data_IF_359155939577
#
_entry.id   IF_359155939577
#
_cell.length_a   1.000
_cell.length_b   1.000
_cell.length_c   1.000
_cell.angle_alpha   90.00
_cell.angle_beta   90.00
_cell.angle_gamma   90.00
#
_symmetry.space_group_name_H-M   'P 1'
#
loop_
_entity.id
_entity.type
_entity.pdbx_description
1 polymer ?
#
# COMPACT_ATOMS: atom_id res chain seq x y z
N UNK A 1 -26.88 16.67 2.08
CA UNK A 1 -25.73 16.14 2.79
C UNK A 1 -25.23 15.01 1.45
N UNK A 2 -23.93 15.14 1.30
CA UNK A 2 -23.51 13.95 0.65
C UNK A 2 -23.32 12.56 0.91
N UNK A 3 -22.87 12.50 2.40
CA UNK A 3 -22.92 10.78 3.03
C UNK A 3 -23.81 11.71 4.34
N UNK A 4 -24.62 9.87 4.55
CA UNK A 4 -26.09 9.97 5.59
C UNK A 4 -25.57 9.08 6.12
N UNK A 5 -25.22 7.88 5.77
CA UNK A 5 -25.18 6.60 6.87
C UNK A 5 -23.54 6.46 6.35
N UNK A 6 -23.38 6.58 7.62
CA UNK A 6 -21.37 6.17 7.96
C UNK A 6 -21.02 4.88 8.65
N UNK A 7 -20.15 4.12 8.26
CA UNK A 7 -19.88 3.14 8.62
C UNK A 7 -18.56 3.59 9.72
N UNK A 8 -18.09 3.42 10.99
CA UNK A 8 -17.07 3.34 11.27
C UNK A 8 -16.38 2.44 12.04
N UNK A 9 -15.05 2.25 11.64
CA UNK A 9 -13.90 1.31 12.11
C UNK A 9 -12.61 2.16 12.70
N UNK A 10 -12.73 0.92 13.59
CA UNK A 10 -11.49 1.99 14.50
C UNK A 10 -10.61 0.79 15.08
N UNK A 11 -9.16 1.18 15.33
CA UNK A 11 -8.17 0.10 15.74
C UNK A 11 -8.79 0.13 17.54
N UNK A 12 -8.77 -0.69 17.86
CA UNK A 12 -8.83 -1.24 19.37
C UNK A 12 -8.05 -0.70 20.10
N UNK A 13 -6.59 -0.27 19.24
CA UNK A 13 -5.56 0.19 20.63
C UNK A 13 -5.49 1.96 20.73
N UNK A 14 -6.97 2.64 20.39
CA UNK A 14 -6.96 4.01 19.84
C UNK A 14 -8.41 4.30 21.07
N UNK A 15 -8.73 3.27 21.45
CA UNK A 15 -9.87 3.44 22.58
C UNK A 15 -9.78 4.83 23.18
N UNK A 16 -8.62 5.52 23.47
CA UNK A 16 -8.87 6.83 24.24
C UNK A 16 -9.15 8.23 23.20
N UNK A 17 -9.13 7.90 21.69
CA UNK A 17 -9.79 9.04 20.64
C UNK A 17 -10.82 8.79 20.55
N UNK A 18 -11.61 7.39 20.93
CA UNK A 18 -12.98 7.22 20.75
C UNK A 18 -14.05 8.03 21.60
N UNK A 19 -13.29 8.07 23.29
CA UNK A 19 -13.93 8.84 24.35
C UNK A 19 -13.77 10.34 23.95
N UNK A 20 -13.04 11.23 23.44
CA UNK A 20 -12.90 12.57 22.81
C UNK A 20 -14.05 12.44 21.83
N UNK A 21 -14.12 11.85 20.96
CA UNK A 21 -15.41 11.84 19.95
C UNK A 21 -16.93 11.44 20.75
N UNK A 22 -17.23 12.73 21.35
CA UNK A 22 -18.88 13.06 21.19
C UNK A 22 -19.90 12.93 19.91
N UNK A 23 -18.96 13.14 18.87
CA UNK A 23 -19.57 12.54 17.15
C UNK A 23 -20.31 11.39 17.44
N UNK A 24 -19.26 10.51 17.52
CA UNK A 24 -19.45 9.22 17.39
C UNK A 24 -21.07 8.29 18.25
N UNK A 25 -21.42 9.53 19.46
CA UNK A 25 -22.72 8.67 20.16
C UNK A 25 -23.93 9.84 18.94
N UNK A 26 -23.65 10.36 18.26
CA UNK A 26 -24.57 11.26 17.77
C UNK A 26 -25.08 10.63 16.08
N UNK A 27 -24.03 9.71 15.61
CA UNK A 27 -24.28 9.14 14.34
C UNK A 27 -25.17 7.75 14.76
N UNK A 28 -26.31 7.14 14.16
CA UNK A 28 -26.78 6.30 13.99
C UNK A 28 -25.41 4.87 13.65
N UNK A 29 -25.19 3.69 14.12
CA UNK A 29 -24.49 3.29 13.34
C UNK A 29 -24.69 2.44 12.52
N UNK A 30 -24.09 2.41 11.39
CA UNK A 30 -24.57 1.42 10.07
C UNK A 30 -23.62 0.46 9.97
N UNK A 31 -23.80 -0.62 8.82
CA UNK A 31 -22.64 -1.58 8.47
C UNK A 31 -22.04 -1.41 7.35
N UNK A 32 -21.07 -1.77 7.03
CA UNK A 32 -20.42 -1.40 5.64
C UNK A 32 -20.80 -1.35 4.82
N UNK A 33 -22.08 -2.36 4.46
CA UNK A 33 -22.78 -2.85 3.59
C UNK A 33 -23.85 -1.78 3.45
N UNK A 34 -24.50 -0.93 4.09
CA UNK A 34 -25.37 0.22 4.37
C UNK A 34 -25.20 1.32 4.42
N UNK A 35 -23.60 1.71 4.49
CA UNK A 35 -23.18 2.68 4.44
C UNK A 35 -23.21 3.52 3.28
N UNK A 36 -22.80 5.08 3.37
CA UNK A 36 -22.55 5.75 1.84
C UNK A 36 -21.12 5.86 2.08
N UNK A 37 -20.25 5.78 3.36
CA UNK A 37 -19.05 6.53 3.38
C UNK A 37 -18.20 5.62 4.64
N UNK A 38 -17.23 4.77 5.01
CA UNK A 38 -16.71 3.89 5.59
C UNK A 38 -15.48 4.76 6.35
N UNK A 39 -15.60 5.00 7.42
CA UNK A 39 -14.70 5.95 7.96
C UNK A 39 -13.99 5.16 8.73
N UNK A 40 -12.50 5.43 8.80
CA UNK A 40 -10.96 4.59 9.24
C UNK A 40 -10.51 5.24 10.45
N UNK A 41 -10.75 5.44 12.05
CA UNK A 41 -9.86 5.96 12.58
C UNK A 41 -8.93 5.11 13.33
N UNK A 42 -7.38 5.49 12.72
CA UNK A 42 -6.35 4.78 13.18
C UNK A 42 -5.15 5.31 12.16
N UNK A 43 -3.73 4.78 11.98
CA UNK A 43 -2.99 4.65 11.30
C UNK A 43 -3.01 3.98 9.51
N UNK A 44 -2.15 4.36 9.02
CA UNK A 44 -2.09 3.68 7.58
C UNK A 44 -2.22 2.50 7.58
N UNK A 45 -1.59 1.14 8.12
CA UNK A 45 -1.47 0.13 8.46
C UNK A 45 -2.97 -0.44 8.68
N UNK A 46 -3.45 -0.02 9.58
CA UNK A 46 -5.40 -0.39 9.75
C UNK A 46 -5.92 0.28 8.39
N UNK A 47 -5.42 1.29 7.82
CA UNK A 47 -6.41 1.81 6.81
C UNK A 47 -6.02 1.24 5.67
N UNK A 48 -5.01 0.16 5.47
CA UNK A 48 -4.61 -0.63 4.81
C UNK A 48 -5.30 -1.94 4.60
N UNK A 49 -5.94 -2.03 6.00
CA UNK A 49 -6.35 -3.55 6.52
C UNK A 49 -8.33 -3.78 6.52
N UNK A 50 -8.88 -1.97 6.64
CA UNK A 50 -10.14 -1.37 6.34
C UNK A 50 -10.16 -1.91 4.53
N UNK A 51 -9.38 -1.33 4.27
CA UNK A 51 -9.77 -0.92 2.77
C UNK A 51 -9.70 -2.49 1.91
N UNK A 52 -8.86 -3.75 2.58
CA UNK A 52 -9.10 -4.82 2.08
C UNK A 52 -9.91 -5.56 2.71
N UNK A 53 -10.59 -5.33 4.09
CA UNK A 53 -11.60 -5.81 4.51
C UNK A 53 -13.25 -5.56 3.78
N UNK A 54 -13.01 -4.31 3.40
CA UNK A 54 -14.41 -3.65 2.99
C UNK A 54 -14.31 -3.66 1.19
N UNK A 55 -13.27 -3.82 1.14
CA UNK A 55 -13.34 -3.90 -0.94
C UNK A 55 -14.41 -4.25 -1.95
N UNK A 56 -15.13 -5.30 -1.22
CA UNK A 56 -16.51 -6.14 -1.89
C UNK A 56 -17.75 -5.06 -1.53
N UNK A 57 -17.39 -3.88 -0.76
CA UNK A 57 -18.82 -3.05 -0.87
C UNK A 57 -18.46 -1.86 -1.79
N UNK A 58 -17.76 -1.50 -2.25
CA UNK A 58 -17.08 -0.62 -3.45
C UNK A 58 -17.45 1.00 -2.87
N UNK A 59 -17.22 1.07 -1.56
CA UNK A 59 -17.56 2.28 -0.73
C UNK A 59 -16.50 3.33 -0.61
N UNK A 60 -16.65 4.56 -0.93
CA UNK A 60 -15.48 5.51 -0.12
C UNK A 60 -15.17 5.44 0.88
N UNK A 61 -14.02 5.76 1.19
CA UNK A 61 -12.93 5.73 2.62
C UNK A 61 -12.64 6.98 2.92
N UNK A 62 -12.71 7.07 4.21
CA UNK A 62 -12.67 8.66 4.77
C UNK A 62 -11.19 8.04 6.40
N UNK A 63 -9.84 8.19 5.84
CA UNK A 63 -9.10 8.06 7.16
C UNK A 63 -8.89 9.04 8.02
N UNK A 64 -8.80 9.01 8.88
CA UNK A 64 -8.95 10.06 10.24
C UNK A 64 -7.33 9.11 11.20
N UNK A 65 -6.16 9.79 10.95
CA UNK A 65 -5.16 10.23 11.51
C UNK A 65 -5.08 10.08 13.20
N UNK A 66 -4.84 8.73 13.70
CA UNK A 66 -4.78 9.08 15.26
C UNK A 66 -3.86 8.76 15.74
N UNK A 67 -2.49 8.53 14.69
CA UNK A 67 -1.00 8.83 15.12
C UNK A 67 0.04 10.02 14.76
N UNK A 68 1.01 10.01 15.11
CA UNK A 68 1.86 11.18 14.55
C UNK A 68 1.57 11.59 12.78
N UNK A 69 1.82 10.47 12.22
CA UNK A 69 1.55 10.76 10.29
C UNK A 69 1.38 9.61 10.27
N UNK A 70 0.69 10.04 8.58
CA UNK A 70 -0.20 8.94 8.05
C UNK A 70 -0.24 9.53 6.53
N UNK A 71 0.53 8.59 5.53
CA UNK A 71 -0.04 9.14 3.98
C UNK A 71 -1.94 8.92 3.77
N UNK A 72 -2.23 7.57 3.79
CA UNK A 72 -3.37 7.40 3.68
C UNK A 72 -4.56 8.32 4.43
N UNK A 73 -4.44 9.04 5.47
CA UNK A 73 -5.09 9.19 6.45
C UNK A 73 -5.13 10.87 6.32
N UNK A 74 -6.27 11.26 6.63
CA UNK A 74 -6.12 13.05 6.90
C UNK A 74 -5.72 13.06 8.35
N UNK A 75 -5.24 14.47 8.56
CA UNK A 75 -5.59 15.11 10.12
C UNK A 75 -6.61 14.92 10.70
N UNK A 76 -6.30 14.47 12.01
CA UNK A 76 -7.63 14.62 13.31
C UNK A 76 -8.09 16.27 13.47
N UNK A 77 -9.16 16.63 12.93
CA UNK A 77 -9.82 17.68 13.35
C UNK A 77 -10.94 17.46 14.29
N UNK A 78 -11.61 18.19 15.19
CA UNK A 78 -12.27 18.43 15.96
C UNK A 78 -13.83 19.07 15.40
N UNK A 79 -13.59 20.04 14.42
CA UNK A 79 -14.44 20.73 13.65
C UNK A 79 -15.46 20.07 12.54
N UNK A 80 -16.66 19.98 12.75
CA UNK A 80 -17.55 19.97 11.48
C UNK A 80 -17.09 19.00 10.69
N UNK A 81 -16.89 17.45 11.42
CA UNK A 81 -16.54 16.37 10.04
C UNK A 81 -17.65 16.10 9.13
N UNK A 82 -18.85 16.28 9.04
CA UNK A 82 -20.00 15.89 7.82
C UNK A 82 -19.38 17.32 7.06
N UNK A 83 -18.85 18.36 6.97
CA UNK A 83 -18.69 19.35 6.25
C UNK A 83 -17.00 18.89 5.59
N UNK A 84 -16.47 18.16 6.57
CA UNK A 84 -14.88 17.80 5.89
C UNK A 84 -15.18 16.62 5.12
N UNK A 85 -15.83 15.70 5.13
CA UNK A 85 -16.49 14.66 4.07
C UNK A 85 -17.24 15.19 2.83
N UNK A 86 -18.14 16.32 3.44
CA UNK A 86 -18.59 16.86 1.75
C UNK A 86 -17.71 17.64 0.71
N UNK A 87 -16.76 18.34 1.39
CA UNK A 87 -15.58 18.92 1.04
C UNK A 87 -14.32 18.49 0.55
N UNK A 88 -14.47 16.99 0.91
CA UNK A 88 -12.96 16.44 0.55
C UNK A 88 -12.98 15.96 -1.29
N UNK A 89 -12.07 15.88 -1.49
CA UNK A 89 -11.70 15.53 -2.93
C UNK A 89 -11.50 13.78 -2.71
N UNK A 90 -12.16 13.55 -4.21
CA UNK A 90 -11.89 11.68 -4.24
C UNK A 90 -10.64 11.23 -4.91
N UNK A 91 -9.33 10.98 -4.09
CA UNK A 91 -8.91 10.16 -5.14
C UNK A 91 -8.55 8.70 -5.26
N UNK A 92 -9.15 8.27 -6.36
CA UNK A 92 -9.32 6.54 -6.55
C UNK A 92 -8.04 5.92 -7.08
N UNK A 93 -7.74 4.73 -6.32
CA UNK A 93 -6.34 3.93 -6.46
C UNK A 93 -6.69 2.54 -7.27
N UNK A 94 -6.00 1.33 -7.80
CA UNK A 94 -6.23 0.44 -7.84
C UNK A 94 -5.00 -0.38 -7.26
N UNK A 95 -4.90 -1.68 -6.78
CA UNK A 95 -4.17 -2.48 -5.82
C UNK A 95 -3.08 -2.59 -6.94
N UNK A 96 -2.15 -3.52 -6.21
CA UNK A 96 -1.23 -4.47 -6.99
C UNK A 96 -2.01 -5.81 -6.90
N UNK A 97 -1.95 -6.67 -7.43
CA UNK A 97 -2.39 -8.04 -7.85
C UNK A 97 -1.45 -8.69 -7.89
N UNK A 98 -1.02 -9.68 -6.80
CA UNK A 98 -0.18 -11.24 -6.40
C UNK A 98 -0.44 -12.17 -6.88
N UNK A 99 -0.19 -13.11 -8.21
CA UNK A 99 -0.12 -14.13 -8.26
C UNK A 99 1.20 -14.84 -8.21
N UNK A 100 1.52 -15.55 -6.44
CA UNK A 100 2.51 -16.25 -6.61
C UNK A 100 2.49 -17.80 -6.75
N UNK A 101 3.47 -18.60 -6.95
CA UNK A 101 3.97 -19.89 -6.63
C UNK A 101 5.09 -20.30 -5.36
N UNK A 102 4.53 -21.30 -4.76
CA UNK A 102 5.81 -21.73 -4.16
C UNK A 102 6.47 -23.19 -4.28
N UNK A 103 7.15 -23.27 -3.84
CA UNK A 103 8.36 -24.13 -4.02
C UNK A 103 7.54 -25.70 -4.19
N UNK A 104 6.33 -25.75 -3.50
CA UNK A 104 5.64 -26.66 -3.79
C UNK A 104 4.41 -26.95 -4.59
N UNK A 105 4.75 -25.75 -5.19
CA UNK A 105 3.51 -25.54 -6.47
C UNK A 105 2.21 -24.99 -6.02
N UNK A 106 2.02 -24.74 -4.90
CA UNK A 106 1.08 -24.14 -4.35
C UNK A 106 0.83 -22.68 -5.05
N UNK A 107 -0.69 -22.48 -5.18
CA UNK A 107 -0.63 -21.01 -5.55
C UNK A 107 -1.34 -20.33 -4.72
N UNK A 108 -0.85 -18.68 -4.48
CA UNK A 108 -1.06 -17.81 -3.28
C UNK A 108 -1.36 -16.59 -4.06
N UNK A 109 -2.89 -16.15 -3.72
CA UNK A 109 -3.06 -14.93 -4.31
C UNK A 109 -3.16 -13.56 -3.65
N UNK A 110 -2.85 -12.69 -3.56
CA UNK A 110 -3.66 -11.35 -2.61
C UNK A 110 -3.36 -10.11 -3.22
N UNK A 111 -3.93 -9.23 -2.87
CA UNK A 111 -3.31 -7.62 -3.14
C UNK A 111 -2.82 -6.68 -2.23
N UNK A 112 -1.96 -5.91 -2.92
CA UNK A 112 -1.27 -4.89 -2.27
C UNK A 112 -1.38 -3.40 -2.61
N UNK A 113 -2.19 -2.37 -1.61
CA UNK A 113 -2.17 -1.81 -1.89
C UNK A 113 -1.00 -0.36 -1.95
N UNK A 114 0.20 -0.83 -0.96
CA UNK A 114 1.45 -0.06 -1.27
C UNK A 114 2.50 -0.86 -2.32
N UNK A 115 2.68 -1.77 -2.16
CA UNK A 115 3.40 -2.89 -1.89
C UNK A 115 3.90 -4.22 -2.14
N UNK A 116 4.33 -4.78 -2.82
CA UNK A 116 4.82 -6.48 -3.10
C UNK A 116 6.23 -6.63 -2.88
N UNK A 117 6.89 -7.12 -1.67
CA UNK A 117 8.23 -6.79 -1.76
C UNK A 117 8.73 -8.08 -1.47
N UNK A 118 9.72 -8.96 -1.96
CA UNK A 118 9.92 -10.63 -2.11
C UNK A 118 11.41 -10.15 -1.23
N UNK A 119 11.43 -11.23 0.19
CA UNK A 119 12.81 -10.96 1.02
C UNK A 119 13.26 -12.37 1.12
N UNK A 120 14.64 -12.23 1.62
CA UNK A 120 14.99 -13.28 1.45
C UNK A 120 14.92 -13.90 3.12
N UNK A 121 14.81 -15.07 3.36
CA UNK A 121 14.16 -16.10 4.48
C UNK A 121 15.45 -16.00 5.36
N UNK A 122 16.43 -16.50 5.21
CA UNK A 122 17.52 -16.79 6.28
C UNK A 122 19.10 -15.35 5.76
N UNK A 123 20.13 -15.78 6.29
CA UNK A 123 21.17 -15.67 6.07
C UNK A 123 21.61 -15.05 4.67
N UNK A 124 21.49 -15.91 4.00
CA UNK A 124 21.64 -16.21 2.12
C UNK A 124 20.67 -15.15 1.90
N UNK A 125 21.78 -14.04 0.68
CA UNK A 125 20.88 -13.20 -0.42
C UNK A 125 20.02 -13.74 -0.97
N UNK A 126 19.55 -13.16 -1.30
CA UNK A 126 18.25 -13.50 -2.51
C UNK A 126 18.82 -13.56 -3.67
N UNK A 127 18.59 -14.13 -5.20
CA UNK A 127 19.05 -14.81 -6.07
C UNK A 127 17.71 -14.23 -7.40
N UNK A 128 17.61 -13.04 -7.94
CA UNK A 128 16.19 -12.92 -8.18
C UNK A 128 16.66 -13.14 -9.73
N UNK A 129 15.50 -13.10 -10.72
CA UNK A 129 15.32 -13.03 -12.08
C UNK A 129 14.19 -11.69 -11.83
N UNK A 130 14.26 -10.55 -12.63
CA UNK A 130 12.98 -9.66 -12.74
C UNK A 130 12.41 -9.37 -14.39
N UNK A 131 11.15 -9.82 -14.90
CA UNK A 131 10.76 -9.71 -16.03
C UNK A 131 9.22 -8.44 -16.21
N UNK A 132 9.59 -7.78 -17.15
CA UNK A 132 8.35 -7.16 -17.57
C UNK A 132 7.99 -7.55 -18.87
N UNK A 133 6.33 -8.51 -18.59
CA UNK A 133 6.23 -9.18 -20.04
C UNK A 133 7.36 -10.44 -20.06
N UNK A 134 7.55 -10.36 -21.23
CA UNK A 134 8.42 -10.87 -22.22
C UNK A 134 9.73 -10.46 -22.10
N UNK A 135 10.30 -9.23 -21.43
CA UNK A 135 11.61 -8.84 -21.51
C UNK A 135 12.42 -8.53 -20.43
N UNK A 136 13.31 -9.31 -20.54
CA UNK A 136 14.13 -9.45 -18.79
C UNK A 136 15.11 -7.98 -18.19
N UNK A 137 14.46 -7.30 -17.61
CA UNK A 137 14.96 -6.32 -16.77
C UNK A 137 16.47 -6.63 -16.40
N UNK A 138 16.23 -7.80 -15.57
CA UNK A 138 17.44 -7.93 -14.33
C UNK A 138 17.57 -9.67 -14.82
N UNK A 139 18.92 -10.12 -15.73
CA UNK A 139 18.40 -11.49 -15.08
C UNK A 139 19.17 -12.23 -13.64
N UNK A 140 20.26 -11.43 -13.51
CA UNK A 140 20.70 -11.96 -11.45
C UNK A 140 20.65 -10.90 -10.82
N UNK A 141 19.84 -10.48 -9.68
CA UNK A 141 19.64 -9.51 -8.63
C UNK A 141 20.23 -10.71 -7.47
N UNK A 142 21.41 -10.31 -7.13
CA UNK A 142 22.04 -10.53 -5.41
C UNK A 142 21.72 -9.43 -4.82
N UNK A 143 20.82 -10.43 -4.02
CA UNK A 143 20.42 -8.74 -2.56
C UNK A 143 19.83 -9.58 -1.53
N UNK A 144 19.11 -8.63 -0.54
CA UNK A 144 18.40 -8.89 0.38
C UNK A 144 16.77 -9.09 -0.48
N UNK A 145 16.37 -8.75 -1.66
CA UNK A 145 15.63 -8.86 -1.64
C UNK A 145 14.70 -7.77 -2.99
N UNK A 146 13.61 -7.35 -3.30
CA UNK A 146 13.17 -6.31 -4.42
C UNK A 146 11.67 -5.99 -4.11
N UNK A 147 11.36 -4.90 -4.16
CA UNK A 147 9.66 -4.91 -4.27
C UNK A 147 9.48 -4.29 -5.62
N UNK A 148 7.62 -4.37 -5.46
CA UNK A 148 7.64 -3.37 -6.68
C UNK A 148 6.19 -2.61 -6.05
N UNK A 149 6.15 -1.17 -6.03
CA UNK A 149 5.50 -0.18 -5.43
C UNK A 149 4.82 0.51 -6.53
N UNK A 150 3.37 0.92 -5.83
CA UNK A 150 2.02 1.22 -6.64
C UNK A 150 2.96 3.04 -5.95
N UNK A 151 2.60 4.31 -7.02
CA UNK A 151 2.13 5.39 -6.48
C UNK A 151 1.63 5.88 -5.06
N UNK A 152 0.84 4.96 -4.79
CA UNK A 152 0.55 5.05 -3.43
C UNK A 152 1.58 5.09 -2.35
N UNK A 153 2.13 3.57 -2.90
CA UNK A 153 2.99 2.89 -1.80
C UNK A 153 4.87 3.27 -1.96
N UNK A 154 4.52 4.77 -2.63
CA UNK A 154 6.16 5.23 -2.91
C UNK A 154 6.74 5.83 -2.25
N UNK A 155 6.34 6.10 -1.06
CA UNK A 155 6.12 7.23 0.26
C UNK A 155 6.64 5.80 1.07
N UNK A 156 6.15 4.50 1.39
CA UNK A 156 6.12 3.29 2.29
C UNK A 156 7.36 2.85 2.15
N UNK A 157 7.42 1.59 2.09
CA UNK A 157 8.77 0.66 2.51
C UNK A 157 9.72 1.41 0.91
N UNK A 158 9.57 1.29 0.03
CA UNK A 158 9.93 1.60 -1.47
C UNK A 158 10.76 2.98 -1.06
N UNK A 159 10.44 4.12 -0.32
CA UNK A 159 11.01 5.18 0.67
C UNK A 159 12.15 4.79 1.05
N UNK A 160 11.92 3.97 2.22
CA UNK A 160 12.93 3.39 2.77
C UNK A 160 14.63 2.77 2.31
N UNK A 161 14.05 1.98 1.16
CA UNK A 161 14.87 1.50 0.70
C UNK A 161 15.23 2.37 -0.67
N UNK A 162 15.12 3.36 -0.70
CA UNK A 162 15.52 4.61 -2.08
C UNK A 162 15.10 4.23 -3.36
N UNK A 163 13.75 3.97 -2.89
CA UNK A 163 13.23 3.87 -4.62
C UNK A 163 12.30 5.35 -4.71
N UNK A 164 12.46 5.73 -5.70
CA UNK A 164 11.40 7.02 -6.50
C UNK A 164 10.16 7.31 -6.09
N UNK A 165 9.82 8.60 -5.27
CA UNK A 165 8.89 8.82 -5.22
C UNK A 165 7.92 9.26 -6.76
N UNK A 166 6.79 8.03 -6.61
CA UNK A 166 5.75 8.33 -7.47
C UNK A 166 4.80 9.24 -7.23
N UNK A 167 4.14 10.58 -8.13
CA UNK A 167 2.92 11.33 -8.11
C UNK A 167 2.09 10.30 -8.72
N UNK A 168 0.60 10.68 -7.35
CA UNK A 168 -0.30 9.35 -7.50
C UNK A 168 -0.94 9.41 -8.68
N UNK A 169 -1.27 10.73 -9.69
CA UNK A 169 -1.83 10.11 -10.82
C UNK A 169 -0.90 9.48 -12.24
N UNK A 170 0.57 9.20 -11.61
CA UNK A 170 1.79 8.54 -12.67
C UNK A 170 0.86 6.99 -13.23
N UNK A 171 0.54 6.68 -13.85
CA UNK A 171 0.57 5.70 -14.67
C UNK A 171 1.89 4.54 -14.81
N UNK A 172 2.43 4.71 -13.49
CA UNK A 172 3.79 4.09 -13.27
C UNK A 172 3.81 3.12 -12.01
N UNK A 173 4.59 2.10 -12.08
CA UNK A 173 4.83 1.53 -11.00
C UNK A 173 6.42 1.52 -10.72
N UNK A 174 6.75 1.14 -9.36
CA UNK A 174 8.56 1.54 -9.25
C UNK A 174 9.07 0.23 -9.30
N UNK A 175 9.83 -0.07 -9.47
CA UNK A 175 10.76 -1.48 -9.47
C UNK A 175 12.22 -1.49 -8.61
N UNK A 176 12.09 -2.07 -7.11
CA UNK A 176 13.09 -1.42 -6.35
C UNK A 176 13.74 -2.01 -5.68
N UNK A 177 15.65 -2.50 -5.84
CA UNK A 177 16.36 -3.36 -4.89
C UNK A 177 16.37 -3.07 -3.47
N UNK A 178 16.25 -4.27 -2.71
CA UNK A 178 16.64 -4.30 -1.45
C UNK A 178 18.43 -4.56 -0.84
N UNK A 179 18.85 -3.97 -0.67
CA UNK A 179 20.07 -3.47 -0.55
C UNK A 179 20.97 -4.66 -1.51
N UNK A 180 21.12 -4.22 -2.36
CA UNK A 180 21.94 -5.28 -3.83
C UNK A 180 23.17 -4.96 -3.67
N UNK A 181 23.56 -6.08 -3.76
CA UNK A 181 24.94 -6.38 -3.30
C UNK A 181 25.75 -6.57 -4.80
N UNK A 182 24.98 -7.64 -6.10
CA UNK A 182 24.90 -7.55 -7.37
C UNK A 182 23.92 -7.59 -8.53
N UNK A 183 23.56 -6.39 -8.99
CA UNK A 183 25.05 -5.44 -9.59
C UNK A 183 24.26 -3.82 -8.59
N UNK A 184 25.85 -3.83 -7.49
CA UNK A 184 25.22 -2.89 -6.16
C UNK A 184 25.17 -1.20 -6.93
N UNK A 185 25.13 -1.24 -8.28
CA UNK A 185 24.92 0.12 -8.95
C UNK A 185 23.43 0.55 -9.29
N UNK A 186 22.32 -0.93 -9.48
CA UNK A 186 21.42 -0.95 -10.06
C UNK A 186 20.33 -0.25 -9.20
N UNK A 187 19.55 0.89 -9.53
CA UNK A 187 18.78 1.81 -8.54
C UNK A 187 17.11 1.29 -8.82
N UNK A 188 17.31 0.33 -9.53
CA UNK A 188 15.65 0.07 -9.98
C UNK A 188 14.77 0.38 -10.92
N UNK A 189 13.60 0.24 -11.42
CA UNK A 189 13.06 0.59 -12.81
C UNK A 189 12.12 1.26 -12.45
N UNK A 190 11.78 2.33 -13.15
CA UNK A 190 10.06 2.85 -13.47
C UNK A 190 9.22 2.22 -14.30
N UNK A 191 8.28 1.63 -14.89
CA UNK A 191 7.28 0.87 -15.59
C UNK A 191 6.15 1.41 -15.53
N UNK A 192 5.47 1.51 -17.08
CA UNK A 192 4.27 1.51 -16.83
C UNK A 192 3.21 0.79 -15.88
N UNK A 193 2.14 1.30 -15.50
CA UNK A 193 1.06 0.65 -14.31
C UNK A 193 0.49 -0.34 -15.40
N UNK A 194 0.78 -0.70 -16.69
CA UNK A 194 0.20 -1.78 -17.41
C UNK A 194 0.89 -3.26 -18.06
N UNK A 195 2.00 -2.72 -16.85
CA UNK A 195 3.10 -3.85 -17.12
C UNK A 195 3.04 -5.19 -16.16
N UNK A 196 3.10 -6.07 -16.80
CA UNK A 196 3.14 -7.20 -16.09
C UNK A 196 4.63 -7.43 -15.37
N UNK A 197 5.05 -7.68 -14.20
CA UNK A 197 5.77 -7.92 -13.29
C UNK A 197 6.32 -8.82 -12.92
N UNK A 198 7.31 -10.11 -13.68
CA UNK A 198 7.41 -11.36 -13.20
C UNK A 198 8.80 -11.06 -12.41
N UNK A 199 8.56 -12.09 -11.12
CA UNK A 199 9.91 -12.40 -10.37
C UNK A 199 10.19 -13.44 -9.87
N UNK A 200 11.68 -14.34 -10.62
CA UNK A 200 11.44 -15.70 -10.40
C UNK A 200 12.73 -16.10 -9.15
N UNK A 201 12.71 -16.62 -8.26
CA UNK A 201 13.81 -16.74 -7.47
C UNK A 201 14.93 -17.91 -8.19
N UNK A 202 16.27 -17.90 -8.61
CA UNK A 202 16.60 -18.57 -8.88
C UNK A 202 17.43 -19.73 -8.40
N UNK A 203 16.90 -19.92 -7.00
CA UNK A 203 18.02 -20.71 -6.23
C UNK A 203 16.88 -20.61 -5.03
N UNK A 204 15.93 -21.78 -5.22
CA UNK A 204 14.50 -21.95 -4.31
C UNK A 204 15.37 -22.67 -2.94
N UNK A 205 16.61 -23.52 -3.13
CA UNK A 205 17.18 -24.82 -2.21
C UNK A 205 17.71 -23.47 -1.19
N UNK A 206 18.91 -23.06 -1.83
CA UNK A 206 20.13 -22.45 -1.15
C UNK A 206 19.55 -20.94 -0.24
N UNK A 207 18.69 -20.15 -0.95
CA UNK A 207 18.00 -19.04 -0.92
C UNK A 207 16.59 -18.89 -0.98
N UNK A 208 16.37 -19.68 -0.55
CA UNK A 208 14.66 -19.33 -0.33
C UNK A 208 14.35 -17.77 0.24
N UNK A 209 12.78 -17.57 -0.16
CA UNK A 209 12.28 -16.45 0.09
C UNK A 209 11.26 -16.26 0.49
N UNK A 210 10.75 -15.44 1.08
CA UNK A 210 9.14 -15.11 1.23
C UNK A 210 8.74 -13.86 0.36
N UNK A 211 7.64 -13.85 0.16
CA UNK A 211 6.82 -12.56 -0.37
C UNK A 211 5.66 -11.75 0.67
N UNK A 212 5.72 -10.69 0.44
CA UNK A 212 4.93 -9.44 1.41
C UNK A 212 4.24 -9.06 0.22
N UNK A 213 2.45 -8.60 0.77
CA UNK A 213 1.69 -7.62 0.06
C UNK A 213 0.86 -7.26 1.31
N UNK A 214 1.79 -5.94 0.95
CA UNK A 214 1.62 -4.66 2.32
C UNK A 214 1.89 -5.61 3.81
N UNK A 215 0.66 -6.54 4.17
CA UNK A 215 1.01 -7.07 5.77
C UNK A 215 0.99 -8.59 5.36
N UNK A 216 0.57 -9.07 4.62
CA UNK A 216 0.36 -10.61 4.25
C UNK A 216 1.96 -11.42 3.72
N UNK A 217 2.48 -11.98 4.21
CA UNK A 217 3.33 -12.72 4.16
C UNK A 217 3.12 -14.28 3.41
N UNK A 218 3.66 -14.79 2.36
CA UNK A 218 3.67 -15.93 1.76
C UNK A 218 5.41 -16.50 2.01
N UNK A 219 5.50 -17.60 2.27
CA UNK A 219 7.20 -18.68 2.14
C UNK A 219 7.10 -19.16 1.40
N UNK A 220 8.73 -19.82 1.20
CA UNK A 220 9.31 -20.76 -0.12
C UNK A 220 8.42 -19.88 -1.15
N UNK A 221 8.43 -18.86 -1.34
CA UNK A 221 8.47 -18.72 -2.82
C UNK A 221 9.01 -19.22 -3.98
N UNK A 222 9.14 -19.61 -5.46
CA UNK A 222 9.38 -20.18 -6.61
C UNK A 222 9.58 -18.81 -7.80
N UNK A 223 8.33 -18.63 -7.40
CA UNK A 223 7.78 -17.08 -8.20
C UNK A 223 6.69 -16.24 -8.49
N UNK A 224 6.78 -15.00 -8.84
CA UNK A 224 5.80 -14.09 -8.63
C UNK A 224 5.49 -13.80 -9.45
N UNK A 225 3.82 -13.56 -10.35
CA UNK A 225 3.94 -12.05 -11.42
C UNK A 225 2.73 -11.27 -10.83
N UNK A 226 2.95 -10.12 -10.75
CA UNK A 226 2.83 -8.50 -9.98
C UNK A 226 2.21 -7.97 -11.48
N UNK A 227 0.81 -7.15 -10.96
CA UNK A 227 0.31 -6.19 -12.29
C UNK A 227 -0.91 -5.47 -11.10
N UNK A 228 -1.01 -4.06 -12.12
CA UNK A 228 -2.40 -3.69 -11.29
C UNK A 228 -3.71 -4.09 -11.63
N UNK A 229 -4.49 -4.43 -10.57
CA UNK A 229 -5.79 -4.89 -10.29
C UNK A 229 -6.50 -3.83 -10.75
N UNK A 230 -7.08 -3.62 -12.13
CA UNK A 230 -7.60 -2.28 -12.46
C UNK A 230 -9.70 -2.60 -11.84
N UNK A 231 -9.96 -4.01 -11.29
CA UNK A 231 -11.22 -4.32 -11.36
C UNK A 231 -11.77 -3.60 -9.96
N UNK A 232 -10.44 -3.97 -9.06
CA UNK A 232 -10.33 -3.33 -7.69
C UNK A 232 -10.07 -2.12 -7.63
N UNK A 233 -11.04 -1.00 -7.29
CA UNK A 233 -10.93 0.32 -6.95
C UNK A 233 -11.56 0.92 -5.69
N UNK A 234 -10.42 1.74 -5.10
CA UNK A 234 -10.93 2.55 -3.14
C UNK A 234 -10.69 3.79 -3.82
N UNK A 235 -11.97 4.42 -3.44
CA UNK A 235 -12.23 5.89 -3.39
C UNK A 235 -12.09 6.20 -1.92
N UNK A 236 -10.40 7.03 -2.04
CA UNK A 236 -9.91 7.68 -0.64
C UNK A 236 -10.74 9.32 -1.13
N UNK A 237 -10.95 9.34 0.41
CA UNK A 237 -11.36 11.29 0.27
C UNK A 237 -10.25 11.50 0.98
N UNK A 238 -10.12 12.84 0.64
CA UNK A 238 -8.68 13.97 1.32
C UNK A 238 -9.70 15.14 1.28
N UNK A 239 -9.36 15.35 2.28
CA UNK A 239 -9.29 17.13 2.77
C UNK A 239 -8.85 18.01 1.81
N UNK A 240 -9.44 19.19 1.50
CA UNK A 240 -8.67 19.55 0.29
C UNK A 240 -7.30 20.52 0.75
N UNK A 241 -7.66 20.72 1.89
CA UNK A 241 -5.89 21.09 2.42
C UNK A 241 -5.00 20.22 3.08
N UNK A 242 -5.03 19.14 2.42
CA UNK A 242 -4.14 17.99 3.30
C UNK A 242 -4.11 16.81 1.65
N UNK A 243 -4.08 17.51 0.33
CA UNK A 243 -3.72 16.18 -0.83
C UNK A 243 -2.70 15.98 -0.58
N UNK A 244 -2.98 14.21 -1.04
CA UNK A 244 -1.64 13.08 -0.96
C UNK A 244 -0.65 13.66 -1.40
N UNK A 245 -0.98 14.80 -2.58
CA UNK A 245 0.62 15.19 -3.23
C UNK A 245 1.21 16.68 -2.36
N UNK A 246 0.58 16.89 -1.34
CA UNK A 246 1.26 17.96 -0.61
C UNK A 246 2.27 17.42 0.29
N UNK A 247 1.15 16.08 0.71
CA UNK A 247 2.28 14.74 1.76
C UNK A 247 3.45 14.60 1.47
N UNK A 248 3.07 13.99 0.25
CA UNK A 248 4.35 13.37 -0.78
C UNK A 248 5.56 14.70 -0.84
N UNK A 249 5.47 15.99 -0.99
CA UNK A 249 6.17 17.40 -1.08
C UNK A 249 6.56 17.38 0.34
N UNK A 250 5.94 17.22 1.58
CA UNK A 250 6.34 17.53 2.47
C UNK A 250 7.76 16.22 2.65
N UNK A 251 7.66 15.23 2.81
CA UNK A 251 8.24 14.24 2.57
C UNK A 251 9.51 14.58 1.97
N UNK A 252 9.51 14.61 0.82
CA UNK A 252 10.89 15.22 0.39
C UNK A 252 11.22 16.03 0.31
N UNK A 253 10.72 16.96 0.90
CA UNK A 253 11.34 17.96 1.45
C UNK A 253 11.99 17.36 3.35
N UNK A 254 11.31 17.00 3.89
CA UNK A 254 11.78 16.43 5.12
C UNK A 254 13.12 16.46 5.67
N UNK A 255 13.73 17.39 6.26
CA UNK A 255 14.67 17.06 6.97
C UNK A 255 14.31 16.09 7.84
N UNK A 256 15.10 15.01 8.30
CA UNK A 256 15.03 14.56 9.69
C UNK A 256 15.42 15.61 11.08
N UNK A 257 14.47 16.28 11.70
CA UNK A 257 14.92 17.15 12.90
C UNK A 257 15.40 16.06 13.92
N UNK A 258 16.69 16.00 13.80
CA UNK A 258 17.54 15.03 15.17
C UNK A 258 16.91 15.88 16.30
#
# INVERSE_FOLDING_TARGET
>A
MRYKKIHFAFDKKNDLILQKFKLFKKFKKYSPRNSDLIVVLGGDGFMLEMLKKFKKFNKPFYGMNAGTYGFLMNKLKNNNLLVNFSKSKIVTISPLQMIAKTKSNIVKKEIAINEISILRQGKQTASLQIKKGKKTIMKKLVSDGALVSTPAGSTAYNLSVHGPILSLNSKKLAITPISPFRPRRWRGSVVSDRSTISITNLDTRKRPVSIVADNVEFRNIKNVKIFVNRKIKFNLLYDSKNSLNKKIKIEQVRKEIS
#
